data_IF_110315637976
#
_entry.id   IF_110315637976
#
_cell.length_a   1.000
_cell.length_b   1.000
_cell.length_c   1.000
_cell.angle_alpha   90.00
_cell.angle_beta   90.00
_cell.angle_gamma   90.00
#
_symmetry.space_group_name_H-M   'P 1'
#
loop_
_entity.id
_entity.type
_entity.pdbx_description
1 polymer ?
#
# COMPACT_ATOMS: atom_id res chain seq x y z
N UNK A 1 11.09 -52.02 -45.20
CA UNK A 1 10.24 -52.67 -44.17
C UNK A 1 10.03 -51.27 -43.39
N UNK A 2 8.68 -50.48 -43.55
CA UNK A 2 8.09 -49.09 -42.88
C UNK A 2 8.54 -49.62 -41.38
N UNK A 3 8.03 -48.21 -40.52
CA UNK A 3 7.32 -47.63 -39.41
C UNK A 3 8.19 -47.58 -38.78
N UNK A 4 8.23 -46.54 -37.57
CA UNK A 4 7.53 -45.19 -37.56
C UNK A 4 8.13 -44.55 -36.35
N UNK A 5 7.92 -43.33 -36.70
CA UNK A 5 8.50 -41.91 -35.61
C UNK A 5 7.45 -42.16 -35.11
N UNK A 6 7.58 -41.94 -33.29
CA UNK A 6 6.71 -41.33 -32.41
C UNK A 6 7.50 -40.71 -30.98
N UNK A 7 7.46 -39.01 -31.93
CA UNK A 7 7.71 -38.20 -30.75
C UNK A 7 6.40 -37.50 -30.14
N UNK A 8 6.78 -38.04 -29.05
CA UNK A 8 5.69 -37.39 -27.77
C UNK A 8 5.99 -36.23 -27.43
N UNK A 9 5.26 -35.17 -27.92
CA UNK A 9 5.02 -33.58 -27.40
C UNK A 9 4.93 -33.69 -26.05
N UNK A 10 5.18 -33.02 -24.70
CA UNK A 10 4.60 -33.06 -24.07
C UNK A 10 4.30 -30.99 -23.33
N UNK A 11 2.71 -31.39 -23.67
CA UNK A 11 2.58 -29.80 -23.56
C UNK A 11 2.19 -29.33 -21.93
N UNK A 12 3.35 -28.77 -21.36
CA UNK A 12 3.33 -27.95 -20.60
C UNK A 12 2.20 -27.07 -20.68
N UNK A 13 1.15 -26.65 -19.85
CA UNK A 13 0.10 -25.81 -19.73
C UNK A 13 0.84 -24.80 -18.58
N UNK A 14 1.37 -23.86 -18.52
CA UNK A 14 2.02 -22.80 -17.71
C UNK A 14 0.67 -21.76 -17.70
N UNK A 15 0.52 -21.81 -16.12
CA UNK A 15 -0.34 -21.00 -15.31
C UNK A 15 0.16 -19.13 -15.88
N UNK A 16 -1.01 -18.62 -16.58
CA UNK A 16 -0.71 -16.86 -17.06
C UNK A 16 -0.59 -16.39 -15.53
N UNK A 17 0.64 -15.27 -15.66
CA UNK A 17 0.29 -14.54 -14.31
C UNK A 17 -1.18 -13.41 -14.95
N UNK A 18 -1.83 -13.42 -13.36
CA UNK A 18 -3.00 -12.42 -13.23
C UNK A 18 -2.61 -10.81 -13.71
N UNK A 19 -2.36 -10.77 -14.64
CA UNK A 19 -2.23 -9.14 -14.80
C UNK A 19 -3.55 -8.62 -14.45
N UNK A 20 -2.84 -7.52 -13.20
CA UNK A 20 -4.26 -6.62 -12.39
C UNK A 20 -3.76 -5.34 -13.55
N UNK A 21 -5.45 -5.08 -13.79
CA UNK A 21 -5.14 -3.76 -14.39
C UNK A 21 -5.19 -2.55 -13.56
N UNK A 22 -4.72 -1.87 -14.64
CA UNK A 22 -4.22 -0.55 -13.75
C UNK A 22 -5.34 0.38 -13.17
N UNK A 23 -6.52 0.11 -13.39
CA UNK A 23 -7.75 0.29 -13.39
C UNK A 23 -8.04 0.21 -11.67
N UNK A 24 -7.24 -0.61 -11.29
CA UNK A 24 -7.78 -0.50 -9.36
C UNK A 24 -7.24 0.63 -8.98
N UNK A 25 -6.05 1.54 -8.76
CA UNK A 25 -5.96 2.97 -8.40
C UNK A 25 -7.02 3.86 -8.72
N UNK A 26 -8.04 3.91 -9.66
CA UNK A 26 -8.87 4.28 -10.21
C UNK A 26 -10.21 4.25 -9.40
N UNK A 27 -10.25 3.32 -9.08
CA UNK A 27 -11.43 2.55 -8.26
C UNK A 27 -11.64 3.14 -6.67
N UNK A 28 -10.70 3.48 -5.80
CA UNK A 28 -10.75 4.30 -4.59
C UNK A 28 -11.33 5.43 -4.38
N UNK A 29 -12.57 5.15 -3.56
CA UNK A 29 -13.36 6.65 -3.43
C UNK A 29 -12.23 7.72 -2.61
N UNK A 30 -12.58 8.75 -2.15
CA UNK A 30 -11.63 9.83 -1.75
C UNK A 30 -11.27 9.48 -0.26
N UNK A 31 -12.23 8.67 0.36
CA UNK A 31 -11.86 8.53 2.05
C UNK A 31 -10.73 7.60 2.11
N UNK A 32 -11.38 6.03 0.89
CA UNK A 32 -10.09 5.25 1.22
C UNK A 32 -8.67 6.00 0.54
N UNK A 33 -8.83 6.07 -0.57
CA UNK A 33 -7.26 7.20 -0.76
C UNK A 33 -6.99 8.20 0.82
N UNK A 34 -7.63 8.74 1.20
CA UNK A 34 -7.04 9.68 2.50
C UNK A 34 -6.91 8.58 3.57
N UNK A 35 -7.51 7.77 3.60
CA UNK A 35 -6.94 6.50 4.73
C UNK A 35 -5.27 6.04 4.48
N UNK A 36 -4.99 5.55 3.58
CA UNK A 36 -3.98 5.28 2.95
C UNK A 36 -2.72 6.31 2.70
N UNK A 37 -3.51 7.65 2.25
CA UNK A 37 -2.71 8.38 2.07
C UNK A 37 -2.25 8.80 3.59
N UNK A 38 -2.96 8.70 4.75
CA UNK A 38 -2.30 9.15 6.31
C UNK A 38 -1.77 7.77 6.59
N UNK A 39 -2.06 6.42 6.57
CA UNK A 39 -1.38 5.55 6.82
C UNK A 39 0.21 5.41 6.15
N UNK A 40 0.17 5.95 4.74
CA UNK A 40 1.91 5.83 3.76
C UNK A 40 2.48 6.94 4.87
N UNK A 41 1.81 8.23 5.64
CA UNK A 41 2.66 9.38 5.43
C UNK A 41 3.28 8.94 7.36
N UNK A 42 2.06 8.14 7.84
CA UNK A 42 2.90 7.64 9.26
C UNK A 42 3.90 6.60 9.03
N UNK A 43 3.87 5.92 8.45
CA UNK A 43 4.92 4.70 7.41
C UNK A 43 6.44 5.70 7.23
N UNK A 44 6.02 6.77 6.51
CA UNK A 44 7.59 7.28 6.62
C UNK A 44 7.90 7.84 7.45
N UNK A 45 7.16 8.51 8.31
CA UNK A 45 7.25 9.45 9.71
C UNK A 45 7.84 8.96 10.54
N UNK A 46 7.62 7.30 10.82
CA UNK A 46 7.94 6.29 11.65
C UNK A 46 9.31 5.99 11.35
N UNK A 47 9.14 5.04 10.07
CA UNK A 47 10.88 5.20 9.16
C UNK A 47 11.74 6.24 9.72
N UNK A 48 11.49 7.86 9.60
CA UNK A 48 11.98 8.31 9.23
C UNK A 48 12.70 8.90 11.33
N UNK A 49 11.65 8.57 12.05
CA UNK A 49 11.93 8.52 13.96
C UNK A 49 13.08 7.32 13.84
N UNK A 50 13.05 6.29 13.61
CA UNK A 50 13.80 5.02 13.41
C UNK A 50 15.43 5.52 13.13
N UNK A 51 15.23 6.00 12.17
CA UNK A 51 16.62 6.81 11.28
C UNK A 51 17.24 7.41 11.98
N UNK A 52 16.62 8.04 13.24
CA UNK A 52 17.18 9.21 13.72
C UNK A 52 16.98 10.48 13.08
N UNK A 53 16.41 10.91 12.20
CA UNK A 53 15.80 11.76 11.60
C UNK A 53 15.81 13.33 12.12
N UNK A 54 16.47 14.16 12.10
CA UNK A 54 16.10 15.52 13.17
C UNK A 54 14.81 16.23 12.71
N UNK A 55 14.38 15.96 11.23
CA UNK A 55 13.39 16.46 10.46
C UNK A 55 11.69 16.10 10.85
N UNK A 56 11.70 14.58 11.65
CA UNK A 56 10.86 13.90 11.29
C UNK A 56 10.33 14.09 13.20
N UNK A 57 11.71 14.60 13.92
CA UNK A 57 10.79 14.77 15.85
C UNK A 57 10.28 15.89 15.59
N UNK A 58 9.48 16.33 14.84
CA UNK A 58 8.62 17.86 14.99
C UNK A 58 7.40 16.87 15.05
N UNK A 59 7.26 15.76 14.53
CA UNK A 59 6.00 14.95 14.31
C UNK A 59 5.87 14.27 15.75
N UNK A 60 4.64 13.89 16.43
CA UNK A 60 4.65 12.88 17.85
C UNK A 60 5.30 10.86 17.45
N UNK A 61 5.38 10.52 18.37
CA UNK A 61 6.01 8.93 17.88
C UNK A 61 5.11 8.71 17.07
N UNK A 62 5.42 7.78 16.11
CA UNK A 62 4.52 6.92 15.52
C UNK A 62 4.53 5.61 15.50
N UNK A 63 5.82 5.06 15.69
CA UNK A 63 6.11 3.78 15.75
C UNK A 63 5.01 2.69 16.27
N UNK A 64 4.14 3.42 17.51
CA UNK A 64 2.69 1.98 17.89
C UNK A 64 1.36 2.66 17.14
N UNK A 65 1.18 3.97 17.65
CA UNK A 65 0.31 4.43 17.27
C UNK A 65 -0.46 4.50 15.43
N UNK A 66 1.05 4.84 14.85
CA UNK A 66 0.89 5.10 13.63
C UNK A 66 1.03 3.19 12.96
N UNK A 67 1.45 2.54 13.55
CA UNK A 67 1.26 1.08 12.86
C UNK A 67 -0.31 0.58 13.13
N UNK A 68 -0.87 0.89 14.02
CA UNK A 68 -2.25 0.33 14.60
C UNK A 68 -3.62 1.19 13.80
N UNK A 69 -3.19 2.48 13.69
CA UNK A 69 -3.82 2.97 11.99
C UNK A 69 -3.63 2.30 10.90
N UNK A 70 -2.43 2.03 10.65
CA UNK A 70 -2.12 1.57 9.06
C UNK A 70 -2.51 0.17 8.87
N UNK A 71 -2.37 -0.72 9.60
CA UNK A 71 -3.40 -2.30 9.85
C UNK A 71 -4.71 -1.88 9.91
N UNK A 72 -5.57 -0.98 10.60
CA UNK A 72 -6.47 -0.86 10.20
C UNK A 72 -7.46 -0.53 8.83
N UNK A 73 -6.39 0.90 8.73
CA UNK A 73 -7.00 1.55 7.58
C UNK A 73 -6.68 0.31 6.22
N UNK A 74 -5.82 -0.45 6.42
CA UNK A 74 -5.44 -1.58 5.05
C UNK A 74 -6.79 -2.27 5.34
N UNK A 75 -7.04 -2.98 6.82
CA UNK A 75 -7.89 -3.76 6.71
C UNK A 75 -9.26 -2.95 6.06
N UNK A 76 -9.73 -1.94 6.82
CA UNK A 76 -10.86 -1.01 6.21
C UNK A 76 -11.63 -1.15 4.77
N UNK A 77 -9.94 -1.00 3.92
CA UNK A 77 -10.23 -0.89 2.48
C UNK A 77 -9.96 -1.90 1.46
N UNK A 78 -9.78 -3.22 2.22
CA UNK A 78 -9.84 -4.15 1.85
C UNK A 78 -11.34 -4.85 1.91
N UNK A 79 -11.72 -4.59 3.09
CA UNK A 79 -13.29 -4.89 3.31
C UNK A 79 -14.36 -4.37 2.40
N UNK A 80 -13.98 -2.69 2.00
CA UNK A 80 -14.96 -1.80 1.24
C UNK A 80 -14.68 -2.46 -0.38
N UNK A 81 -13.20 -2.61 -0.71
CA UNK A 81 -13.05 -2.43 -2.15
C UNK A 81 -13.17 -4.14 -2.76
N UNK A 82 -12.79 -4.88 -1.85
CA UNK A 82 -12.09 -6.47 -1.84
C UNK A 82 -11.07 -6.40 -2.55
N UNK A 83 -10.12 -5.30 -2.31
CA UNK A 83 -8.53 -5.81 -2.53
C UNK A 83 -8.14 -6.99 -1.93
N UNK A 84 -7.23 -7.99 -2.39
CA UNK A 84 -6.33 -8.40 -1.90
C UNK A 84 -5.31 -8.09 -1.42
N UNK A 85 -4.62 -9.01 -0.72
CA UNK A 85 -3.22 -8.45 -0.07
C UNK A 85 -2.22 -7.56 -0.52
N UNK A 86 -2.04 -8.59 -2.13
CA UNK A 86 -0.93 -7.83 -2.80
C UNK A 86 -1.39 -6.44 -3.33
N UNK A 87 -3.05 -6.38 -4.09
CA UNK A 87 -3.67 -5.03 -4.39
C UNK A 87 -3.34 -4.16 -3.20
N UNK A 88 -3.70 -4.44 -2.37
CA UNK A 88 -3.78 -3.51 -0.99
C UNK A 88 -2.32 -2.86 -0.88
N UNK A 89 -0.90 -3.48 -0.70
CA UNK A 89 0.04 -3.37 -0.78
C UNK A 89 0.69 -2.36 -1.77
N UNK A 90 -0.21 -3.02 -2.98
CA UNK A 90 0.46 -2.09 -4.19
C UNK A 90 0.07 -0.47 -4.22
N UNK A 91 -1.26 -0.11 -3.36
CA UNK A 91 -1.80 0.71 -3.33
C UNK A 91 -1.35 1.77 -2.11
N UNK A 92 -1.40 1.07 -1.27
CA UNK A 92 -0.38 2.08 0.33
C UNK A 92 0.73 1.92 -0.29
N UNK A 93 1.94 1.43 -1.39
CA UNK A 93 2.99 1.84 -1.62
C UNK A 93 2.72 2.71 -2.64
N UNK A 94 2.01 2.57 -3.29
CA UNK A 94 1.45 3.87 -4.25
C UNK A 94 1.61 5.36 -3.61
N UNK A 95 1.04 5.61 -2.53
CA UNK A 95 0.73 6.89 -1.90
C UNK A 95 2.04 6.96 -1.06
N UNK A 96 2.91 5.87 -0.66
CA UNK A 96 4.21 6.38 0.35
C UNK A 96 4.79 7.17 -0.96
N UNK A 97 5.12 6.48 -2.21
CA UNK A 97 5.88 6.53 -3.72
C UNK A 97 5.63 8.66 -3.79
N UNK A 98 4.31 8.56 -3.84
CA UNK A 98 3.31 10.03 -4.33
C UNK A 98 4.20 10.73 -3.48
N UNK A 99 4.21 10.64 -2.18
CA UNK A 99 4.34 11.56 -0.94
C UNK A 99 5.67 11.83 -1.25
N UNK A 100 6.98 11.12 -1.45
CA UNK A 100 8.39 11.17 -1.19
C UNK A 100 8.40 11.80 -2.52
N UNK A 101 7.84 11.67 -3.55
CA UNK A 101 8.16 12.35 -5.09
C UNK A 101 7.53 13.81 -4.97
N UNK A 102 6.05 13.96 -4.06
CA UNK A 102 5.67 15.65 -4.36
C UNK A 102 6.83 16.44 -3.28
N UNK A 103 7.27 15.54 -2.47
CA UNK A 103 7.88 16.39 -1.07
C UNK A 103 6.95 16.73 -0.68
N UNK A 104 5.17 16.50 -0.62
CA UNK A 104 4.78 17.01 0.11
C UNK A 104 3.96 16.65 1.94
N UNK A 105 4.97 15.68 2.52
CA UNK A 105 4.89 14.68 3.62
C UNK A 105 4.07 15.64 4.91
N UNK A 106 5.02 17.38 5.09
CA UNK A 106 4.48 18.09 5.69
C UNK A 106 3.61 18.81 5.66
N UNK A 107 2.97 19.02 4.36
CA UNK A 107 1.27 19.54 4.09
C UNK A 107 0.74 18.82 4.57
N UNK A 108 0.66 16.99 4.44
CA UNK A 108 -0.20 16.57 5.10
C UNK A 108 -0.49 15.76 6.11
N UNK A 109 0.90 16.07 6.63
CA UNK A 109 1.07 15.25 7.78
C UNK A 109 -0.50 16.18 9.20
N UNK A 110 -0.38 17.18 9.07
CA UNK A 110 -1.57 18.06 10.02
C UNK A 110 -2.85 17.28 10.31
N UNK A 111 -3.43 16.96 8.63
CA UNK A 111 -4.93 16.27 8.55
C UNK A 111 -4.68 15.14 8.91
N UNK A 112 -3.78 14.43 8.48
CA UNK A 112 -3.48 12.80 8.96
C UNK A 112 -3.18 12.64 10.51
N UNK A 113 -3.07 13.66 10.99
CA UNK A 113 -2.50 13.90 12.76
C UNK A 113 -4.17 13.68 13.53
N UNK A 114 -5.08 14.39 12.33
CA UNK A 114 -6.68 14.64 12.96
C UNK A 114 -7.32 13.49 12.22
N UNK A 115 -7.33 12.77 11.95
CA UNK A 115 -7.51 11.68 11.38
C UNK A 115 -6.98 10.25 12.40
N UNK A 116 -5.61 10.16 13.05
CA UNK A 116 -4.70 9.41 13.92
C UNK A 116 -5.84 9.59 15.71
N UNK A 117 -5.93 10.52 15.71
CA UNK A 117 -7.06 11.11 16.90
C UNK A 117 -8.30 10.41 16.51
N UNK A 118 -9.20 10.56 15.70
CA UNK A 118 -10.30 10.23 15.59
C UNK A 118 -10.30 8.65 15.72
N UNK A 119 -9.49 7.87 14.99
CA UNK A 119 -9.36 6.42 14.73
C UNK A 119 -9.33 5.64 16.00
N UNK A 120 -9.03 6.35 17.15
CA UNK A 120 -9.08 5.29 18.26
C UNK A 120 -7.51 4.67 18.31
N UNK A 121 -6.41 5.58 17.57
CA UNK A 121 -5.52 4.74 17.54
C UNK A 121 -4.34 5.61 18.13
#
# INVERSE_FOLDING_TARGET
MILSLLLTVAVTTSPLPASYSDTDEASLSLENKSLLRCAAAFALVARSQEAGEESSQKWPELGERGREFFVRALAQVMDETGYDREGITRAAGAQAREIQQSGDLDKIMPVCLVMLENSGA
#
